data_IF_830874132795
#
_entry.id   IF_830874132795
#
_cell.length_a   1.000
_cell.length_b   1.000
_cell.length_c   1.000
_cell.angle_alpha   90.00
_cell.angle_beta   90.00
_cell.angle_gamma   90.00
#
_symmetry.space_group_name_H-M   'P 1'
#
loop_
_entity.id
_entity.type
_entity.pdbx_description
1 polymer ?
#
# COMPACT_ATOMS: atom_id res chain seq x y z
N UNK A 1 -15.10 14.45 8.61
CA UNK A 1 -16.15 13.76 8.37
C UNK A 1 -16.51 12.69 7.34
N UNK A 2 -15.83 12.88 6.14
CA UNK A 2 -16.67 11.90 4.54
C UNK A 2 -15.47 10.58 5.34
N UNK A 3 -14.32 10.31 5.49
CA UNK A 3 -13.67 9.12 5.39
C UNK A 3 -14.51 8.26 6.66
N UNK A 4 -15.08 9.16 8.09
CA UNK A 4 -15.91 7.94 8.85
C UNK A 4 -17.09 7.81 8.09
N UNK A 5 -17.61 8.26 7.03
CA UNK A 5 -18.99 7.83 7.00
C UNK A 5 -18.58 7.42 5.67
N UNK A 6 -17.02 7.07 4.90
CA UNK A 6 -17.02 5.98 3.93
C UNK A 6 -16.79 4.65 4.96
N UNK A 7 -16.31 4.69 5.99
CA UNK A 7 -15.33 3.35 6.83
C UNK A 7 -16.87 2.94 7.20
N UNK A 8 -17.41 3.78 7.99
CA UNK A 8 -19.26 3.19 8.35
C UNK A 8 -19.84 2.49 7.42
N UNK A 9 -19.63 3.17 5.74
CA UNK A 9 -20.74 2.24 4.75
C UNK A 9 -20.16 1.22 4.37
N UNK A 10 -18.31 1.10 4.44
CA UNK A 10 -17.71 -0.39 4.06
C UNK A 10 -17.77 -1.61 5.32
N UNK A 11 -17.89 -1.18 6.46
CA UNK A 11 -18.53 -2.15 7.42
C UNK A 11 -19.81 -2.28 7.37
N UNK A 12 -20.63 -1.59 7.21
CA UNK A 12 -22.06 -2.11 6.52
C UNK A 12 -23.14 -2.21 6.20
N UNK A 13 -22.17 -1.83 4.38
CA UNK A 13 -22.82 -2.86 3.01
C UNK A 13 -22.40 -4.12 2.88
N UNK A 14 -22.79 -5.52 2.16
CA UNK A 14 -22.06 -6.09 1.93
C UNK A 14 -21.09 -6.43 1.11
N UNK A 15 -21.19 -5.25 -0.02
CA UNK A 15 -20.60 -5.23 -1.24
C UNK A 15 -19.65 -4.56 -0.29
N UNK A 16 -19.15 -3.43 0.13
CA UNK A 16 -18.09 -2.99 1.29
C UNK A 16 -17.55 -3.77 1.85
N UNK A 17 -17.55 -5.02 2.96
CA UNK A 17 -17.36 -5.54 3.71
C UNK A 17 -16.48 -6.99 2.51
N UNK A 18 -16.94 -7.22 1.28
CA UNK A 18 -16.13 -7.75 0.61
C UNK A 18 -15.29 -7.26 -0.37
N UNK A 19 -15.50 -6.01 -0.45
CA UNK A 19 -13.77 -4.97 -0.49
C UNK A 19 -13.14 -4.56 0.20
N UNK A 20 -13.70 -4.46 1.56
CA UNK A 20 -12.40 -4.44 2.25
C UNK A 20 -11.37 -5.67 2.76
N UNK A 21 -12.56 -7.13 2.80
CA UNK A 21 -11.79 -8.05 3.09
C UNK A 21 -10.95 -8.54 2.13
N UNK A 22 -11.30 -8.26 0.40
CA UNK A 22 -10.34 -8.38 -0.40
C UNK A 22 -9.04 -7.42 -0.73
N UNK A 23 -9.11 -6.32 -0.11
CA UNK A 23 -8.28 -5.05 0.23
C UNK A 23 -6.95 -5.74 1.28
N UNK A 24 -7.79 -5.96 2.54
CA UNK A 24 -6.72 -6.40 3.32
C UNK A 24 -5.93 -7.86 2.68
N UNK A 25 -6.74 -8.71 2.28
CA UNK A 25 -6.60 -10.39 1.73
C UNK A 25 -4.80 -9.79 0.83
N UNK A 26 -5.67 -9.35 -0.10
CA UNK A 26 -4.00 -8.71 -0.68
C UNK A 26 -2.99 -8.15 -0.61
N UNK A 27 -3.59 -6.86 0.40
CA UNK A 27 -2.34 -6.28 1.05
C UNK A 27 -1.80 -7.40 1.74
N UNK A 28 -2.10 -7.57 2.36
CA UNK A 28 -1.22 -8.93 3.37
C UNK A 28 -0.26 -10.02 2.58
N UNK A 29 -1.16 -10.32 1.59
CA UNK A 29 -0.23 -10.98 0.81
C UNK A 29 0.89 -10.26 -0.01
N UNK A 30 1.14 -9.21 -0.73
CA UNK A 30 1.73 -8.30 -0.59
C UNK A 30 2.95 -7.94 0.12
N UNK A 31 2.57 -7.84 1.42
CA UNK A 31 3.68 -7.69 2.70
C UNK A 31 4.42 -9.24 2.88
N UNK A 32 3.47 -10.39 2.68
CA UNK A 32 4.05 -11.75 2.31
C UNK A 32 5.28 -11.87 1.87
N UNK A 33 4.71 -11.30 0.30
CA UNK A 33 5.65 -11.52 -0.69
C UNK A 33 7.04 -10.67 -1.06
N UNK A 34 7.31 -9.95 -0.36
CA UNK A 34 8.29 -9.09 -0.75
C UNK A 34 9.43 -9.93 1.08
N UNK A 35 8.99 -10.89 1.21
CA UNK A 35 10.02 -12.00 2.26
C UNK A 35 11.64 -12.06 1.41
N UNK A 36 12.69 -12.04 1.82
CA UNK A 36 13.67 -12.20 0.78
C UNK A 36 15.09 -12.31 1.74
N UNK A 37 16.28 -13.22 1.03
CA UNK A 37 17.15 -13.01 1.83
C UNK A 37 18.14 -11.80 1.67
N UNK A 38 18.44 -11.12 2.78
CA UNK A 38 19.55 -9.91 3.12
C UNK A 38 20.64 -10.75 3.26
N UNK A 39 21.31 -10.24 2.28
CA UNK A 39 23.06 -11.04 1.93
C UNK A 39 23.94 -9.64 2.09
N UNK A 40 24.83 -9.80 2.57
CA UNK A 40 26.17 -8.48 2.41
C UNK A 40 27.22 -8.68 1.66
N UNK A 41 27.63 -7.60 0.86
CA UNK A 41 28.83 -7.66 -0.08
C UNK A 41 29.74 -6.72 0.37
N UNK A 42 31.24 -6.90 0.36
CA UNK A 42 32.37 -6.33 0.99
C UNK A 42 33.13 -6.06 -0.28
N UNK A 43 33.72 -4.84 -0.03
CA UNK A 43 34.65 -4.04 -0.50
C UNK A 43 36.00 -4.26 -0.30
N UNK A 44 36.69 -4.67 -0.92
CA UNK A 44 37.95 -5.11 -1.23
C UNK A 44 38.59 -3.84 -0.72
N UNK A 45 39.51 -4.11 0.21
CA UNK A 45 41.05 -2.74 0.33
C UNK A 45 41.25 -2.39 -0.46
N UNK A 46 40.91 -1.07 -0.90
CA UNK A 46 41.35 -0.40 -1.80
C UNK A 46 40.94 0.30 -2.81
N UNK A 47 39.27 -0.18 -2.84
CA UNK A 47 38.15 0.16 -3.76
C UNK A 47 37.66 1.63 -3.93
N UNK A 48 38.55 2.61 -4.50
CA UNK A 48 37.85 3.83 -5.11
C UNK A 48 38.62 5.05 -4.25
N UNK A 49 38.93 6.23 -4.33
CA UNK A 49 38.21 7.52 -3.85
C UNK A 49 37.01 7.47 -3.60
N UNK A 50 36.46 7.82 -1.74
CA UNK A 50 35.82 7.78 -1.50
C UNK A 50 35.36 9.13 -0.83
N UNK A 51 34.50 9.60 -1.03
CA UNK A 51 33.88 11.48 -0.66
C UNK A 51 32.80 10.93 0.45
N UNK A 52 33.29 12.08 1.58
CA UNK A 52 31.93 11.97 2.53
C UNK A 52 31.42 13.16 2.72
N UNK A 53 30.16 12.86 2.58
CA UNK A 53 28.92 14.19 3.17
C UNK A 53 27.84 13.88 3.97
N UNK A 54 28.30 14.57 4.94
CA UNK A 54 27.35 14.50 5.87
C UNK A 54 25.88 15.28 5.86
N UNK A 55 24.57 14.56 6.18
CA UNK A 55 23.62 15.34 6.14
C UNK A 55 23.06 16.04 7.54
N UNK A 56 22.05 16.46 7.82
CA UNK A 56 21.39 17.19 8.93
C UNK A 56 21.23 16.67 10.12
N UNK A 57 20.13 15.47 8.98
CA UNK A 57 19.83 13.91 9.85
C UNK A 57 20.64 13.55 10.92
N UNK A 58 21.61 13.25 10.67
CA UNK A 58 23.05 12.79 11.28
C UNK A 58 23.05 10.99 9.98
N UNK A 59 22.47 11.15 8.75
CA UNK A 59 23.04 10.09 7.88
C UNK A 59 24.39 10.52 7.38
N UNK A 60 25.15 9.54 6.94
CA UNK A 60 26.63 9.75 6.64
C UNK A 60 26.42 9.15 5.07
N UNK A 61 27.01 9.78 4.10
CA UNK A 61 26.95 9.25 2.80
C UNK A 61 28.23 9.24 2.12
N UNK A 62 28.63 7.85 1.81
CA UNK A 62 30.20 7.40 1.33
C UNK A 62 30.35 7.12 -0.46
N UNK A 63 29.84 8.52 -1.13
CA UNK A 63 30.36 8.21 -2.38
C UNK A 63 31.54 7.53 -2.72
N UNK A 64 31.37 6.61 -3.68
CA UNK A 64 32.05 6.21 -4.44
C UNK A 64 32.47 7.03 -5.93
N UNK A 65 33.36 7.64 -5.91
CA UNK A 65 33.79 8.78 -7.02
C UNK A 65 33.84 8.29 -8.47
N UNK A 66 33.70 6.63 -8.41
CA UNK A 66 34.16 6.19 -9.48
C UNK A 66 32.84 5.50 -10.23
N UNK A 67 31.90 4.91 -9.65
CA UNK A 67 30.95 4.27 -9.66
C UNK A 67 29.55 5.51 -9.89
N UNK A 68 29.13 6.29 -9.03
CA UNK A 68 28.10 6.74 -8.23
C UNK A 68 27.34 6.33 -7.43
N UNK A 69 28.07 5.52 -6.79
CA UNK A 69 27.20 4.20 -5.95
C UNK A 69 27.72 4.91 -4.22
N UNK A 70 26.17 4.67 -3.86
CA UNK A 70 26.41 5.70 -2.47
C UNK A 70 26.02 4.72 -1.46
N UNK A 71 27.47 4.33 -0.50
CA UNK A 71 26.96 3.87 0.79
C UNK A 71 26.59 4.42 2.38
N UNK A 72 25.68 4.13 3.00
CA UNK A 72 24.99 5.27 3.46
C UNK A 72 25.58 4.40 4.74
N UNK A 73 25.67 5.46 5.83
CA UNK A 73 25.71 4.80 7.04
C UNK A 73 24.77 5.68 8.16
N UNK A 74 24.41 5.09 8.97
CA UNK A 74 23.16 5.24 9.95
C UNK A 74 23.96 5.82 11.40
N UNK A 75 23.90 6.92 11.60
CA UNK A 75 24.80 6.83 13.03
C UNK A 75 24.30 6.21 14.15
N UNK A 76 22.98 6.10 13.82
CA UNK A 76 22.24 5.64 15.26
C UNK A 76 22.29 4.11 15.60
N UNK A 77 22.99 3.54 14.48
CA UNK A 77 22.45 1.30 13.99
C UNK A 77 23.65 1.08 14.72
N UNK A 78 24.70 1.80 14.77
CA UNK A 78 26.67 1.71 14.73
C UNK A 78 26.74 1.48 16.35
N UNK A 79 27.79 -0.03 17.08
CA UNK A 79 28.31 -0.07 18.10
C UNK A 79 29.77 -0.26 17.56
N UNK A 80 30.74 0.91 17.92
CA UNK A 80 30.87 1.92 18.86
C UNK A 80 30.13 2.56 18.36
N UNK A 81 29.73 3.78 18.56
CA UNK A 81 28.55 5.08 18.19
C UNK A 81 29.71 5.85 16.99
N UNK A 82 28.79 6.36 16.24
CA UNK A 82 29.59 6.80 14.99
C UNK A 82 29.04 8.94 15.15
N UNK A 83 30.21 9.08 14.58
CA UNK A 83 29.78 10.31 14.23
C UNK A 83 30.22 11.16 13.04
N UNK A 84 29.99 12.13 12.66
CA UNK A 84 30.49 12.71 11.79
C UNK A 84 32.18 13.60 11.99
N UNK A 85 32.59 13.07 13.29
CA UNK A 85 34.20 13.11 13.01
C UNK A 85 35.39 11.59 13.11
N UNK A 86 34.38 10.79 12.97
CA UNK A 86 34.31 9.47 13.03
C UNK A 86 35.06 9.10 11.62
N UNK A 87 34.82 10.05 10.50
CA UNK A 87 35.38 9.70 9.27
C UNK A 87 36.54 10.87 9.09
N UNK A 88 37.52 10.71 8.90
CA UNK A 88 38.69 11.63 8.74
C UNK A 88 38.41 12.16 7.41
N UNK A 89 39.04 13.41 7.23
CA UNK A 89 38.79 13.92 5.76
C UNK A 89 39.82 12.74 4.65
N UNK A 90 39.38 11.99 3.86
CA UNK A 90 40.25 11.34 3.52
C UNK A 90 40.18 9.56 4.22
N UNK A 91 39.72 9.40 4.85
CA UNK A 91 39.66 7.85 5.28
C UNK A 91 39.99 6.90 4.13
N UNK A 92 40.84 6.10 4.49
CA UNK A 92 40.52 4.72 3.51
C UNK A 92 40.50 3.43 4.32
N UNK A 93 39.09 3.27 3.77
CA UNK A 93 38.52 2.04 4.56
C UNK A 93 39.30 0.67 4.42
N UNK A 94 39.68 0.28 5.75
CA UNK A 94 40.22 -1.21 5.46
C UNK A 94 39.35 -2.40 5.04
N UNK A 95 38.08 -2.51 5.56
CA UNK A 95 36.90 -3.15 5.05
C UNK A 95 36.07 -2.00 4.93
N UNK A 96 34.38 -2.48 4.01
CA UNK A 96 33.39 -2.23 3.97
C UNK A 96 32.23 -3.25 3.56
N UNK A 97 31.49 -3.34 4.67
CA UNK A 97 30.27 -4.44 4.43
C UNK A 97 29.20 -3.38 4.02
N UNK A 98 28.33 -4.12 3.17
CA UNK A 98 26.85 -3.64 2.83
C UNK A 98 25.96 -4.42 2.45
N UNK A 99 24.51 -3.66 2.99
CA UNK A 99 23.69 -4.37 2.26
C UNK A 99 23.28 -4.82 1.09
N UNK A 100 23.45 -5.67 0.40
CA UNK A 100 23.19 -6.18 -1.30
C UNK A 100 21.83 -5.48 -1.28
N UNK A 101 20.73 -4.97 -0.23
CA UNK A 101 19.78 -4.16 -1.24
C UNK A 101 19.67 -2.67 -1.19
N UNK A 102 20.31 -2.45 -2.30
CA UNK A 102 19.95 -1.32 -3.17
C UNK A 102 18.82 0.12 -2.83
N UNK A 103 18.61 0.83 -2.50
CA UNK A 103 17.48 2.04 -2.60
C UNK A 103 18.20 3.09 -3.82
N UNK A 104 17.23 4.39 -3.70
CA UNK A 104 17.33 5.46 -4.57
C UNK A 104 18.18 6.37 -3.41
N UNK A 105 19.00 6.62 -4.31
CA UNK A 105 19.21 8.49 -3.24
C UNK A 105 19.50 9.33 -3.85
N UNK A 106 18.40 10.30 -3.78
CA UNK A 106 17.99 11.58 -4.06
C UNK A 106 17.99 13.00 -2.77
N UNK A 107 18.86 13.46 -2.69
CA UNK A 107 18.98 13.89 -1.32
C UNK A 107 19.59 15.77 -2.01
N UNK A 108 19.22 16.53 -0.89
CA UNK A 108 19.84 17.83 -1.36
C UNK A 108 20.65 18.20 -0.01
N UNK A 109 22.09 18.29 -0.47
CA UNK A 109 22.88 19.27 0.67
C UNK A 109 22.50 20.11 1.38
N UNK A 110 22.88 20.91 2.52
CA UNK A 110 22.93 22.12 3.17
C UNK A 110 23.27 23.04 2.06
N UNK A 111 24.39 22.67 1.41
CA UNK A 111 24.94 23.31 0.12
C UNK A 111 24.53 23.55 -0.94
N UNK A 112 23.30 23.38 -0.66
CA UNK A 112 22.53 23.23 -2.15
C UNK A 112 22.46 21.87 -3.44
N UNK A 113 23.56 21.47 -3.04
CA UNK A 113 24.24 20.29 -4.33
C UNK A 113 23.25 19.22 -3.87
N UNK A 114 22.88 18.62 -5.14
CA UNK A 114 22.26 17.56 -4.95
C UNK A 114 23.12 15.96 -5.59
N UNK A 115 23.22 15.23 -4.43
CA UNK A 115 23.30 13.83 -4.50
C UNK A 115 22.13 12.90 -5.25
N UNK A 116 22.53 12.45 -6.47
CA UNK A 116 22.04 11.12 -7.17
C UNK A 116 22.28 10.00 -7.40
N UNK A 117 21.60 8.69 -7.28
CA UNK A 117 22.87 7.32 -8.08
C UNK A 117 21.50 6.43 -6.63
N UNK A 118 22.61 5.36 -6.61
CA UNK A 118 22.24 3.95 -5.88
C UNK A 118 23.06 3.99 -4.92
N UNK A 119 22.14 3.99 -3.43
CA UNK A 119 22.49 3.55 -2.38
C UNK A 119 22.66 2.18 -2.00
N UNK A 120 23.60 2.01 -0.82
CA UNK A 120 23.22 0.94 0.01
C UNK A 120 23.65 0.96 1.74
N UNK A 121 22.89 0.26 2.16
CA UNK A 121 23.07 0.34 3.67
C UNK A 121 24.46 -0.27 4.55
N UNK A 122 25.29 0.84 4.65
CA UNK A 122 26.73 -0.22 5.36
C UNK A 122 26.48 -0.68 6.98
N UNK A 123 26.71 -1.72 6.63
CA UNK A 123 26.46 -2.72 7.84
C UNK A 123 27.64 -2.96 8.52
N UNK A 124 28.77 -3.05 8.41
CA UNK A 124 30.01 -2.84 8.67
C UNK A 124 30.97 -2.31 8.06
N UNK A 125 32.16 -1.16 8.96
CA UNK A 125 33.20 -0.60 8.32
C UNK A 125 34.18 -0.58 8.91
N UNK A 126 35.56 -0.38 8.76
CA UNK A 126 36.92 -0.59 9.75
C UNK A 126 37.74 0.41 8.80
N UNK A 127 38.53 1.08 9.60
CA UNK A 127 39.60 2.21 8.79
C UNK A 127 40.66 2.20 9.95
N UNK A 128 41.97 2.80 9.48
CA UNK A 128 42.84 2.39 10.52
C UNK A 128 43.16 4.24 11.37
N UNK A 129 42.89 4.01 12.41
CA UNK A 129 43.41 5.47 13.05
C UNK A 129 44.45 6.06 12.51
N UNK A 130 44.59 7.55 12.46
CA UNK A 130 45.43 8.28 12.01
C UNK A 130 47.21 8.22 11.79
N UNK A 131 46.84 7.47 12.97
CA UNK A 131 48.42 7.04 13.46
C UNK A 131 48.83 5.65 12.41
N UNK A 132 47.72 5.11 11.63
CA UNK A 132 48.22 4.04 11.19
C UNK A 132 48.37 2.84 11.74
N UNK A 133 47.87 2.63 13.47
CA UNK A 133 48.95 1.68 13.95
C UNK A 133 47.46 0.78 14.62
N UNK A 134 46.23 1.59 14.47
CA UNK A 134 44.98 0.55 15.18
C UNK A 134 43.82 0.95 14.12
N UNK A 135 43.64 -0.80 14.02
CA UNK A 135 42.23 -1.32 12.89
C UNK A 135 41.15 -0.65 13.93
N UNK A 136 40.00 0.12 13.51
CA UNK A 136 38.44 0.72 14.60
C UNK A 136 37.76 0.19 13.50
N UNK A 137 36.86 -0.83 13.72
CA UNK A 137 35.78 -1.40 13.39
C UNK A 137 34.47 -1.13 14.66
N UNK A 138 33.88 -0.93 12.98
CA UNK A 138 32.45 -0.60 13.43
C UNK A 138 31.29 -1.19 12.82
N UNK A 139 30.11 -1.58 13.59
CA UNK A 139 28.92 -2.52 12.97
C UNK A 139 27.80 -2.41 13.71
N UNK A 140 26.83 -2.84 12.93
CA UNK A 140 25.76 -2.64 13.13
C UNK A 140 25.28 -4.31 14.04
N UNK A 141 24.08 -3.53 14.83
CA UNK A 141 23.39 -4.66 15.34
C UNK A 141 23.05 -6.37 15.04
N UNK A 142 22.22 -5.64 13.43
CA UNK A 142 21.87 -6.72 12.97
C UNK A 142 23.17 -7.58 11.94
N UNK A 143 24.02 -6.92 11.94
CA UNK A 143 25.48 -7.65 11.06
C UNK A 143 25.83 -8.57 12.51
N UNK A 144 26.22 -7.85 13.47
CA UNK A 144 26.44 -8.91 14.71
C UNK A 144 25.85 -9.85 15.00
N UNK A 145 24.84 -9.72 15.10
CA UNK A 145 23.75 -10.90 15.09
C UNK A 145 23.80 -12.03 14.01
N UNK A 146 23.87 -11.88 12.89
CA UNK A 146 23.70 -12.21 11.61
C UNK A 146 24.56 -11.91 10.28
N UNK A 147 26.51 -12.39 10.37
CA UNK A 147 27.27 -12.05 9.83
C UNK A 147 26.94 -12.56 8.45
N UNK A 148 26.31 -13.51 8.24
CA UNK A 148 26.48 -14.38 6.53
C UNK A 148 25.05 -13.68 6.14
N UNK A 149 24.47 -12.76 6.69
CA UNK A 149 23.30 -12.37 6.28
C UNK A 149 21.89 -13.26 7.28
N UNK A 150 20.39 -12.75 6.70
CA UNK A 150 19.25 -13.52 7.39
C UNK A 150 18.17 -13.41 5.93
N UNK A 151 17.07 -13.84 6.36
CA UNK A 151 16.15 -14.09 6.19
C UNK A 151 14.88 -13.09 6.14
N UNK A 152 14.82 -12.11 6.02
CA UNK A 152 13.82 -11.24 6.46
C UNK A 152 12.31 -12.07 5.97
N UNK A 153 11.46 -12.12 6.89
CA UNK A 153 10.52 -12.81 7.05
C UNK A 153 9.39 -11.89 7.22
N UNK A 154 8.20 -11.63 6.53
CA UNK A 154 7.35 -10.61 5.98
C UNK A 154 6.26 -11.46 6.82
N UNK A 155 6.10 -12.83 6.56
CA UNK A 155 5.05 -13.36 6.51
C UNK A 155 4.12 -13.57 8.02
N UNK A 156 4.57 -13.33 9.00
CA UNK A 156 4.00 -12.93 10.50
C UNK A 156 3.15 -11.91 10.23
N UNK A 157 3.69 -10.85 9.86
CA UNK A 157 2.71 -9.49 10.03
C UNK A 157 1.80 -9.91 8.54
N UNK A 158 2.43 -10.02 7.17
CA UNK A 158 1.40 -10.42 5.89
C UNK A 158 0.34 -11.35 6.09
N UNK A 159 0.75 -12.39 6.98
CA UNK A 159 -0.07 -13.41 6.96
C UNK A 159 -1.27 -13.23 7.89
N UNK A 160 -0.91 -11.91 8.92
CA UNK A 160 -1.87 -11.85 10.26
C UNK A 160 -2.85 -10.85 9.07
N UNK A 161 -2.79 -10.00 8.38
CA UNK A 161 -3.54 -9.38 7.53
C UNK A 161 -4.16 -9.80 6.83
N UNK A 162 -3.64 -11.08 5.75
CA UNK A 162 -4.41 -11.50 4.96
C UNK A 162 -5.09 -12.52 5.60
N UNK A 163 -5.08 -12.99 6.63
CA UNK A 163 -5.70 -13.81 7.74
C UNK A 163 -6.92 -13.30 8.00
N UNK A 164 -7.28 -12.18 8.44
CA UNK A 164 -8.22 -11.13 9.26
C UNK A 164 -8.57 -10.58 7.64
N UNK A 165 -8.22 -10.14 5.99
CA UNK A 165 -9.07 -9.97 5.01
C UNK A 165 -9.58 -11.77 4.88
N UNK A 166 -9.06 -12.78 4.62
CA UNK A 166 -9.96 -14.03 4.61
C UNK A 166 -11.09 -14.30 5.58
N UNK A 167 -10.91 -13.94 6.83
CA UNK A 167 -12.03 -13.99 7.69
C UNK A 167 -13.11 -13.26 7.51
N UNK A 168 -12.65 -12.00 7.05
CA UNK A 168 -13.97 -10.93 6.82
C UNK A 168 -14.64 -11.56 5.65
N UNK A 169 -13.98 -12.22 4.82
CA UNK A 169 -15.18 -12.46 3.30
C UNK A 169 -15.77 -13.76 3.80
N UNK A 170 -15.38 -14.57 4.85
CA UNK A 170 -15.58 -15.72 5.06
C UNK A 170 -17.19 -15.60 5.71
N UNK A 171 -16.81 -14.62 6.82
CA UNK A 171 -18.01 -13.82 7.50
C UNK A 171 -18.41 -13.26 6.93
N UNK A 172 -18.90 -12.72 5.85
CA UNK A 172 -19.63 -11.91 4.75
C UNK A 172 -20.18 -13.03 4.34
N UNK A 173 -19.66 -14.35 3.80
CA UNK A 173 -20.28 -14.87 2.72
C UNK A 173 -21.23 -16.20 3.35
N UNK A 174 -20.73 -15.94 4.93
CA UNK A 174 -21.71 -16.70 6.30
C UNK A 174 -23.25 -16.39 6.58
N UNK A 175 -22.54 -14.85 6.48
CA UNK A 175 -24.44 -13.97 6.71
C UNK A 175 -25.06 -14.21 6.10
N UNK A 176 -25.92 -15.08 5.65
CA UNK A 176 -26.91 -15.75 4.71
C UNK A 176 -27.83 -14.14 4.90
N UNK A 177 -27.52 -13.49 3.46
CA UNK A 177 -28.62 -12.93 3.53
C UNK A 177 -30.04 -13.27 3.41
N UNK A 178 -30.34 -13.02 4.64
CA UNK A 178 -31.81 -12.84 5.55
C UNK A 178 -32.43 -12.14 4.02
N UNK A 179 -32.83 -12.74 3.61
CA UNK A 179 -34.03 -12.78 2.43
C UNK A 179 -35.14 -11.95 3.45
N UNK A 180 -35.19 -10.42 3.24
CA UNK A 180 -36.20 -9.94 3.82
C UNK A 180 -37.49 -10.44 3.33
N UNK A 181 -38.77 -11.43 4.20
CA UNK A 181 -39.56 -11.92 4.09
C UNK A 181 -40.25 -11.58 3.03
N UNK A 182 -40.38 -11.83 1.90
CA UNK A 182 -40.80 -11.65 0.72
C UNK A 182 -42.36 -11.29 1.50
N UNK A 183 -42.57 -9.77 1.11
CA UNK A 183 -43.64 -9.36 1.19
C UNK A 183 -44.79 -10.56 1.29
N UNK A 184 -45.58 -11.09 2.12
CA UNK A 184 -45.97 -12.33 2.31
C UNK A 184 -47.08 -11.01 1.97
N UNK A 185 -47.49 -11.37 0.38
CA UNK A 185 -48.60 -10.76 -0.31
C UNK A 185 -49.71 -10.19 0.81
N UNK A 186 -49.77 -9.25 0.93
CA UNK A 186 -51.18 -9.00 1.62
C UNK A 186 -52.05 -9.10 0.61
N UNK A 187 -52.89 -10.53 1.03
CA UNK A 187 -54.13 -11.46 0.75
C UNK A 187 -54.55 -10.54 -0.26
N UNK A 188 -54.64 -11.06 -1.59
CA UNK A 188 -55.65 -10.63 -2.51
C UNK A 188 -57.20 -10.80 -1.96
N UNK A 189 -57.44 -11.20 -0.53
CA UNK A 189 -58.61 -11.05 -0.19
C UNK A 189 -59.27 -9.22 -0.15
N UNK A 190 -58.55 -8.33 -0.39
CA UNK A 190 -58.75 -6.97 -0.72
C UNK A 190 -59.09 -6.36 -2.36
N UNK A 191 -58.34 -7.36 -3.39
CA UNK A 191 -58.69 -7.27 -4.73
C UNK A 191 -59.95 -8.06 -5.65
N UNK A 192 -60.54 -9.09 -4.66
CA UNK A 192 -61.32 -9.43 -5.11
C UNK A 192 -62.95 -8.99 -4.69
N UNK A 193 -62.99 -8.06 -3.85
CA UNK A 193 -64.10 -7.20 -3.43
C UNK A 193 -64.64 -6.02 -3.80
N UNK A 194 -64.32 -6.27 -5.81
CA UNK A 194 -64.98 -5.48 -6.58
C UNK A 194 -65.65 -5.99 -7.78
N UNK A 195 -65.85 -6.90 -7.65
CA UNK A 195 -66.31 -8.38 -8.86
C UNK A 195 -67.55 -9.32 -8.56
N UNK A 196 -68.68 -8.44 -8.08
CA UNK A 196 -69.88 -8.78 -8.66
C UNK A 196 -71.26 -8.16 -7.70
N UNK A 197 -71.77 -7.28 -8.50
CA UNK A 197 -72.88 -7.34 -8.67
C UNK A 197 -73.99 -6.55 -7.45
N UNK A 198 -73.87 -5.83 -7.31
CA UNK A 198 -75.53 -5.12 -7.38
C UNK A 198 -76.65 -4.42 -8.70
N UNK A 199 -77.62 -4.95 -8.86
CA UNK A 199 -78.44 -5.19 -9.82
C UNK A 199 -79.29 -3.67 -10.04
N UNK A 200 -79.05 -2.59 -10.55
CA UNK A 200 -80.07 -1.25 -10.76
C UNK A 200 -79.90 -0.14 -10.10
N UNK A 201 -78.93 0.45 -9.71
CA UNK A 201 -78.91 1.64 -8.86
C UNK A 201 -77.18 2.58 -10.10
N UNK A 202 -77.81 3.34 -11.03
CA UNK A 202 -76.71 3.94 -11.89
C UNK A 202 -76.82 5.19 -10.93
N UNK A 203 -75.23 5.09 -10.27
CA UNK A 203 -74.87 6.59 -9.80
C UNK A 203 -74.89 8.19 -10.32
N UNK A 204 -75.46 8.74 -10.21
CA UNK A 204 -75.58 9.76 -10.73
C UNK A 204 -74.39 10.57 -11.38
N UNK A 205 -73.87 10.71 -12.77
CA UNK A 205 -73.02 11.53 -13.15
C UNK A 205 -72.45 12.33 -12.57
N UNK A 206 -71.52 12.59 -11.28
CA UNK A 206 -70.78 13.48 -11.17
C UNK A 206 -69.84 14.28 -12.60
N UNK A 207 -70.79 15.17 -12.81
CA UNK A 207 -70.07 16.16 -14.27
C UNK A 207 -68.91 17.00 -13.52
N UNK A 208 -67.63 16.12 -13.66
CA UNK A 208 -66.22 17.20 -13.36
C UNK A 208 -66.12 18.24 -14.30
N UNK A 209 -66.14 19.45 -14.22
CA UNK A 209 -65.90 20.70 -14.86
C UNK A 209 -64.38 20.71 -15.55
N UNK A 210 -64.31 20.02 -16.78
CA UNK A 210 -62.92 20.58 -17.50
C UNK A 210 -61.43 20.53 -17.16
N UNK A 211 -60.91 19.37 -17.42
CA UNK A 211 -59.58 19.02 -17.28
C UNK A 211 -59.53 18.58 -19.07
N UNK A 212 -58.73 19.68 -20.10
CA UNK A 212 -58.59 19.01 -21.36
C UNK A 212 -57.40 18.28 -20.96
N UNK A 213 -57.87 16.78 -22.23
CA UNK A 213 -56.79 16.05 -22.35
C UNK A 213 -55.57 16.03 -22.81
N UNK A 214 -54.60 16.02 -22.24
CA UNK A 214 -53.47 16.05 -22.57
C UNK A 214 -52.43 15.43 -23.39
N UNK A 215 -52.57 15.40 -24.75
CA UNK A 215 -52.39 14.60 -25.77
C UNK A 215 -50.92 13.64 -25.46
N UNK A 216 -50.94 12.54 -25.95
CA UNK A 216 -50.12 11.60 -25.46
C UNK A 216 -49.40 11.93 -26.98
N UNK A 217 -47.81 11.96 -27.23
CA UNK A 217 -47.07 12.16 -28.52
C UNK A 217 -47.20 10.76 -29.39
N UNK A 218 -47.61 10.56 -30.20
CA UNK A 218 -47.30 9.45 -31.05
C UNK A 218 -46.03 9.23 -31.71
N UNK A 219 -45.73 7.67 -31.29
CA UNK A 219 -44.67 7.10 -32.14
C UNK A 219 -43.43 8.05 -32.18
N UNK A 220 -42.30 7.15 -31.02
CA UNK A 220 -40.75 6.99 -31.64
C UNK A 220 -40.57 6.34 -32.19
N UNK A 221 -40.07 5.99 -33.60
CA UNK A 221 -39.46 5.36 -34.35
C UNK A 221 -38.15 4.64 -33.95
N UNK A 222 -38.14 3.26 -33.72
CA UNK A 222 -36.54 2.90 -33.80
C UNK A 222 -35.90 3.33 -34.92
N UNK A 223 -34.00 3.59 -33.95
CA UNK A 223 -33.63 3.67 -34.99
C UNK A 223 -32.77 2.46 -36.08
N UNK A 224 -33.00 3.23 -37.47
CA UNK A 224 -32.41 2.26 -38.34
C UNK A 224 -30.68 2.17 -38.11
N UNK A 225 -30.55 0.96 -38.75
CA UNK A 225 -28.99 0.12 -39.05
C UNK A 225 -28.47 1.28 -39.28
N UNK A 226 -26.86 0.82 -38.29
CA UNK A 226 -25.88 0.80 -38.98
C UNK A 226 -25.16 -0.64 -39.84
N UNK A 227 -24.55 0.13 -40.92
CA UNK A 227 -24.11 -0.78 -42.11
C UNK A 227 -22.70 -1.35 -41.07
N UNK A 228 -22.22 -2.75 -41.75
CA UNK A 228 -21.10 -3.42 -41.58
C UNK A 228 -19.90 -2.62 -42.51
N UNK A 229 -19.06 -1.81 -41.65
CA UNK A 229 -17.57 -1.77 -42.87
C UNK A 229 -16.85 -3.02 -43.04
N UNK A 230 -16.57 -3.17 -44.09
CA UNK A 230 -15.88 -3.98 -44.34
C UNK A 230 -13.96 -3.18 -44.15
#
# INVERSE_FOLDING_TARGET
MGLIRLAIYMLTRHVGRIIAGALLLVFGLIIGVTSHNVGYQHLTKGSGPFDVHVLDNGDIYIQDTASQTFYIVHEADFTPTVDTNTFPSKSSFTSLIYDNDSQSVDVKLTNGNQLSGTGYAVEQFAFVDTNGQNEKSFSTSNYQQNPNGFYQNNWPGGGTVAGAGALLLLLTFLMKRSKAPAYAGVPAAGAAMMQNQWPGVQPPYAQYPGIPPQGFPPNAMPPQGFPPNA
#
